data_IF_317457475619
#
_entry.id   IF_317457475619
#
_cell.length_a   1.000
_cell.length_b   1.000
_cell.length_c   1.000
_cell.angle_alpha   90.00
_cell.angle_beta   90.00
_cell.angle_gamma   90.00
#
_symmetry.space_group_name_H-M   'P 1'
#
loop_
_entity.id
_entity.type
_entity.pdbx_description
1 polymer ?
#
# COMPACT_ATOMS: atom_id res chain seq x y z
N UNK A 1 14.72 -23.19 -10.04
CA UNK A 1 14.99 -22.75 -9.00
C UNK A 1 15.04 -21.28 -8.05
N UNK A 2 14.22 -20.61 -9.16
CA UNK A 2 13.73 -19.20 -8.36
C UNK A 2 12.51 -18.48 -8.55
N UNK A 3 11.57 -19.85 -7.92
CA UNK A 3 10.31 -20.12 -7.61
C UNK A 3 10.16 -20.37 -6.19
N UNK A 4 11.06 -20.11 -5.42
CA UNK A 4 10.78 -20.51 -3.37
C UNK A 4 10.60 -18.73 -2.98
N UNK A 5 10.83 -18.09 -3.26
CA UNK A 5 11.27 -16.81 -2.39
C UNK A 5 9.89 -15.61 -3.11
N UNK A 6 9.22 -15.88 -3.91
CA UNK A 6 8.07 -15.23 -4.81
C UNK A 6 6.98 -15.15 -3.77
N UNK A 7 5.81 -16.28 -3.06
CA UNK A 7 4.93 -16.34 -1.99
C UNK A 7 5.25 -16.76 -0.46
N UNK A 8 4.58 -16.43 -0.02
CA UNK A 8 4.30 -17.31 1.69
C UNK A 8 2.87 -17.99 1.64
N UNK A 9 2.61 -18.75 0.99
CA UNK A 9 1.46 -19.43 1.26
C UNK A 9 0.70 -19.57 2.57
N UNK A 10 2.11 -19.87 3.80
CA UNK A 10 1.03 -19.57 5.22
C UNK A 10 0.67 -18.12 5.04
N UNK A 11 1.38 -17.46 5.04
CA UNK A 11 1.06 -15.69 5.33
C UNK A 11 -0.07 -15.41 4.56
N UNK A 12 -0.40 -15.79 3.35
CA UNK A 12 -1.80 -15.39 2.29
C UNK A 12 -3.05 -16.51 2.98
N UNK A 13 -2.41 -17.37 3.72
CA UNK A 13 -3.73 -17.97 4.56
C UNK A 13 -4.09 -18.01 5.66
N UNK A 14 -2.90 -16.96 6.22
CA UNK A 14 -3.35 -16.64 7.73
C UNK A 14 -3.84 -14.84 7.58
N UNK A 15 -3.35 -14.16 6.30
CA UNK A 15 -4.80 -13.18 6.25
C UNK A 15 -6.04 -13.47 6.39
N UNK A 16 -6.29 -14.29 5.02
CA UNK A 16 -7.89 -14.83 4.70
C UNK A 16 -8.21 -15.40 6.20
N UNK A 17 -7.80 -16.45 6.60
CA UNK A 17 -8.64 -16.91 8.07
C UNK A 17 -8.27 -15.45 9.20
N UNK A 18 -7.68 -15.21 9.20
CA UNK A 18 -7.82 -14.15 10.40
C UNK A 18 -8.84 -12.82 10.07
N UNK A 19 -9.01 -12.88 9.13
CA UNK A 19 -10.33 -11.74 8.29
C UNK A 19 -11.61 -12.26 8.52
N UNK A 20 -11.50 -13.52 8.27
CA UNK A 20 -12.73 -14.69 8.72
C UNK A 20 -13.32 -14.77 10.09
N UNK A 21 -12.45 -14.41 10.91
CA UNK A 21 -12.26 -14.91 12.64
C UNK A 21 -12.65 -13.38 13.22
N UNK A 22 -12.39 -12.33 12.75
CA UNK A 22 -12.04 -11.13 13.25
C UNK A 22 -12.61 -9.58 12.09
N UNK A 23 -13.24 -9.27 12.28
CA UNK A 23 -13.70 -7.74 12.10
C UNK A 23 -12.79 -6.79 11.67
N UNK A 24 -11.86 -6.56 12.52
CA UNK A 24 -10.87 -5.51 12.78
C UNK A 24 -9.84 -6.16 12.11
N UNK A 25 -9.25 -7.31 11.89
CA UNK A 25 -8.63 -7.98 10.88
C UNK A 25 -9.24 -7.40 9.31
N UNK A 26 -10.06 -7.31 8.81
CA UNK A 26 -10.21 -7.23 7.73
C UNK A 26 -10.04 -5.73 7.77
N UNK A 27 -10.67 -4.73 8.26
CA UNK A 27 -10.32 -3.76 8.23
C UNK A 27 -8.31 -3.04 8.25
N UNK A 28 -7.70 -3.91 9.30
CA UNK A 28 -5.97 -3.81 8.91
C UNK A 28 -5.86 -4.41 7.55
N UNK A 29 -6.58 -5.21 7.40
CA UNK A 29 -5.55 -6.04 5.99
C UNK A 29 -6.42 -5.30 4.72
N UNK A 30 -7.50 -4.03 4.85
CA UNK A 30 -7.85 -3.17 3.64
C UNK A 30 -6.67 -2.24 3.71
N UNK A 31 -6.43 -1.75 4.69
CA UNK A 31 -5.41 -0.72 4.79
C UNK A 31 -3.91 -1.16 3.91
N UNK A 32 -3.75 -2.57 4.09
CA UNK A 32 -2.55 -2.68 3.86
C UNK A 32 -2.45 -3.42 2.24
N UNK A 33 -3.22 -4.41 2.15
CA UNK A 33 -3.32 -4.84 1.29
C UNK A 33 -4.50 -4.66 0.09
N UNK A 34 -3.53 -5.13 -1.23
CA UNK A 34 -5.04 -5.38 -2.26
C UNK A 34 -5.08 -6.67 -3.35
N UNK A 35 -5.98 -6.95 -3.83
CA UNK A 35 -6.41 -8.57 -4.34
C UNK A 35 -5.25 -8.58 -5.01
N UNK A 36 -4.73 -7.81 -5.60
CA UNK A 36 -3.46 -8.27 -6.85
C UNK A 36 -1.96 -8.42 -5.77
N UNK A 37 -2.09 -8.36 -4.54
CA UNK A 37 -0.91 -8.84 -3.24
C UNK A 37 -0.93 -10.08 -3.54
N UNK A 38 -2.09 -11.24 -3.48
CA UNK A 38 -1.86 -12.60 -3.40
C UNK A 38 -1.31 -12.84 -4.44
N UNK A 39 -0.60 -13.60 -4.40
CA UNK A 39 0.16 -14.49 -5.26
C UNK A 39 -0.84 -15.62 -5.89
N UNK A 40 -1.57 -16.53 -5.16
CA UNK A 40 -2.50 -17.25 -5.17
C UNK A 40 -3.90 -16.70 -5.39
N UNK A 41 -4.54 -16.58 -6.87
CA UNK A 41 -5.68 -16.30 -7.26
C UNK A 41 -6.83 -16.05 -6.61
N UNK A 42 -7.37 -17.41 -5.85
CA UNK A 42 -7.78 -17.39 -4.91
C UNK A 42 -7.96 -16.78 -3.54
N UNK A 43 -6.85 -16.66 -2.91
CA UNK A 43 -7.00 -15.60 -1.80
C UNK A 43 -7.29 -14.27 -2.60
N UNK A 44 -6.46 -13.95 -3.08
CA UNK A 44 -7.16 -12.55 -3.99
C UNK A 44 -8.88 -12.39 -4.48
N UNK A 45 -9.45 -13.63 -4.32
CA UNK A 45 -10.95 -13.82 -5.14
C UNK A 45 -11.72 -13.61 -3.39
N UNK A 46 -11.14 -14.67 -2.37
CA UNK A 46 -11.69 -14.17 -0.97
C UNK A 46 -11.54 -13.07 -0.72
N UNK A 47 -10.10 -12.27 -0.65
CA UNK A 47 -9.93 -10.64 -0.04
C UNK A 47 -10.69 -10.21 -0.29
N UNK A 48 -11.05 -10.14 -1.87
CA UNK A 48 -12.23 -8.99 -2.19
C UNK A 48 -13.37 -9.04 -2.44
N UNK A 49 -14.04 -10.28 -1.92
CA UNK A 49 -15.07 -10.94 -1.79
C UNK A 49 -16.06 -10.05 0.07
N UNK A 50 -14.73 -10.35 0.77
CA UNK A 50 -14.98 -10.38 2.19
C UNK A 50 -14.47 -8.54 2.49
N UNK A 51 -13.99 -7.81 1.27
CA UNK A 51 -14.15 -6.37 1.68
C UNK A 51 -15.93 -6.21 0.96
N UNK A 52 -15.94 -6.39 -0.19
CA UNK A 52 -17.38 -6.22 -0.42
C UNK A 52 -18.61 -7.02 0.38
N UNK A 53 -18.21 -7.86 1.19
CA UNK A 53 -19.32 -8.08 2.24
C UNK A 53 -19.42 -7.03 3.52
N UNK A 54 -18.32 -6.62 4.09
CA UNK A 54 -18.03 -5.69 4.77
C UNK A 54 -18.10 -4.12 4.84
N UNK A 55 -17.73 -4.27 3.29
CA UNK A 55 -18.08 -2.45 3.20
C UNK A 55 -19.82 -2.37 2.78
N UNK A 56 -20.60 -3.67 2.75
CA UNK A 56 -21.98 -4.02 2.36
C UNK A 56 -22.37 -3.74 3.84
N UNK A 57 -22.04 -3.46 4.87
CA UNK A 57 -22.48 -3.44 6.60
C UNK A 57 -23.40 -5.54 6.76
N UNK A 58 -22.76 -6.58 5.83
CA UNK A 58 -22.96 -7.62 5.51
C UNK A 58 -21.98 -8.17 6.82
N UNK A 59 -22.49 -9.18 7.65
CA UNK A 59 -21.45 -10.27 8.48
C UNK A 59 -20.50 -10.54 7.47
N UNK A 60 -19.53 -11.10 7.74
CA UNK A 60 -18.92 -11.89 7.17
C UNK A 60 -18.06 -13.34 7.85
N UNK A 61 -19.22 -14.16 7.41
CA UNK A 61 -19.05 -15.69 7.85
C UNK A 61 -18.47 -16.77 6.98
N UNK A 62 -18.55 -17.90 7.02
CA UNK A 62 -18.65 -19.12 5.77
C UNK A 62 -19.82 -18.99 5.34
N UNK A 63 -20.70 -18.77 5.45
CA UNK A 63 -22.30 -18.70 4.85
C UNK A 63 -22.12 -17.76 3.88
N UNK A 64 -21.97 -16.57 4.18
CA UNK A 64 -21.88 -15.17 3.64
C UNK A 64 -21.19 -15.21 2.36
N UNK A 65 -19.82 -15.68 3.07
CA UNK A 65 -18.67 -15.73 1.98
C UNK A 65 -19.57 -16.79 1.20
N UNK A 66 -19.57 -17.79 1.32
CA UNK A 66 -19.97 -18.94 0.36
C UNK A 66 -21.05 -18.53 -1.00
N UNK A 67 -22.00 -17.75 -0.37
CA UNK A 67 -22.94 -16.81 -1.02
C UNK A 67 -23.01 -15.77 -2.07
N UNK A 68 -21.49 -15.26 -1.54
CA UNK A 68 -20.97 -14.34 -2.37
C UNK A 68 -20.00 -14.56 -3.58
N UNK A 69 -19.12 -15.83 -3.21
CA UNK A 69 -18.80 -16.31 -3.73
C UNK A 69 -19.27 -17.11 -5.52
N UNK A 70 -20.02 -17.97 -4.82
CA UNK A 70 -21.39 -18.43 -5.99
C UNK A 70 -22.04 -17.31 -6.68
N UNK A 71 -22.30 -16.03 -6.04
CA UNK A 71 -22.58 -15.04 -6.88
C UNK A 71 -22.03 -14.32 -8.14
N UNK A 72 -20.20 -14.55 -7.95
CA UNK A 72 -19.32 -14.11 -8.26
C UNK A 72 -18.99 -15.14 -9.64
N UNK A 73 -19.73 -16.05 -9.44
CA UNK A 73 -19.42 -17.91 -10.56
C UNK A 73 -18.11 -18.18 -10.76
N UNK A 74 -17.21 -17.96 -9.18
CA UNK A 74 -15.62 -18.29 -8.44
C UNK A 74 -16.46 -20.37 -8.84
N UNK A 75 -14.49 -20.82 -9.09
CA UNK A 75 -14.78 -22.34 -9.22
C UNK A 75 -14.97 -22.77 -7.65
N UNK A 76 -15.74 -23.95 -8.41
CA UNK A 76 -16.67 -24.70 -6.83
C UNK A 76 -15.49 -24.94 -5.94
N UNK A 77 -14.11 -25.52 -5.99
CA UNK A 77 -12.48 -25.68 -5.50
C UNK A 77 -12.48 -24.38 -4.43
N UNK A 78 -13.05 -22.84 -5.11
CA UNK A 78 -12.64 -21.86 -4.32
C UNK A 78 -13.86 -21.00 -3.33
N UNK A 79 -15.02 -21.49 -3.72
CA UNK A 79 -16.08 -21.48 -2.81
C UNK A 79 -16.95 -22.47 -2.07
N UNK A 80 -15.64 -23.75 -2.12
CA UNK A 80 -16.36 -24.88 -0.71
C UNK A 80 -16.15 -24.56 0.42
N UNK A 81 -16.95 -24.63 0.93
CA UNK A 81 -16.90 -25.04 2.85
C UNK A 81 -16.06 -25.59 3.59
N UNK A 82 -15.24 -26.59 2.84
CA UNK A 82 -14.56 -27.14 3.43
C UNK A 82 -13.01 -26.18 3.16
N UNK A 83 -12.08 -25.79 1.68
CA UNK A 83 -11.40 -25.03 1.83
C UNK A 83 -11.40 -24.18 2.88
N UNK A 84 -12.51 -23.14 2.42
CA UNK A 84 -12.70 -22.04 3.39
C UNK A 84 -12.72 -22.53 4.99
N UNK A 85 -13.02 -22.97 5.40
CA UNK A 85 -12.90 -24.19 6.60
C UNK A 85 -11.62 -24.38 7.24
N UNK A 86 -10.75 -25.13 6.16
CA UNK A 86 -9.42 -25.23 6.31
C UNK A 86 -8.43 -24.04 6.80
N UNK A 87 -8.49 -22.35 5.60
CA UNK A 87 -8.06 -21.58 6.06
C UNK A 87 -8.17 -21.12 7.76
N UNK A 88 -9.75 -21.11 7.82
CA UNK A 88 -9.88 -20.61 9.48
C UNK A 88 -9.09 -21.37 10.46
N UNK A 89 -9.16 -23.28 10.29
CA UNK A 89 -8.19 -23.44 11.19
C UNK A 89 -6.69 -23.80 11.01
N UNK A 90 -6.32 -23.42 10.06
CA UNK A 90 -4.92 -22.78 9.84
C UNK A 90 -4.34 -21.53 10.89
N UNK A 91 -5.29 -20.88 11.40
CA UNK A 91 -5.07 -19.63 11.81
C UNK A 91 -5.31 -19.76 13.26
N UNK A 92 -4.41 -19.29 14.56
CA UNK A 92 -4.57 -19.98 15.58
C UNK A 92 -5.08 -18.69 16.38
N UNK A 93 -5.06 -17.54 15.92
CA UNK A 93 -5.50 -16.18 15.90
C UNK A 93 -5.05 -15.37 15.19
N UNK A 94 -5.84 -14.27 15.15
CA UNK A 94 -6.34 -13.11 14.32
C UNK A 94 -4.74 -12.06 14.59
N UNK A 95 -5.18 -11.60 15.83
CA UNK A 95 -3.94 -10.72 16.61
C UNK A 95 -2.54 -10.36 16.02
N UNK A 96 -1.64 -11.23 15.33
CA UNK A 96 -1.04 -11.20 14.04
C UNK A 96 -1.22 -10.69 12.76
N UNK A 97 -2.58 -10.53 12.29
CA UNK A 97 -2.37 -10.01 10.63
C UNK A 97 -1.80 -8.95 10.46
N UNK A 98 -1.58 -8.13 11.29
CA UNK A 98 -1.23 -7.27 10.36
C UNK A 98 0.37 -7.63 10.20
N UNK A 99 0.90 -8.55 11.05
CA UNK A 99 2.35 -9.11 10.48
C UNK A 99 2.25 -10.16 9.24
N UNK A 100 1.09 -10.42 9.39
CA UNK A 100 1.47 -11.52 7.96
C UNK A 100 0.69 -11.01 6.76
N UNK A 101 -0.10 -9.57 6.71
CA UNK A 101 -0.21 -8.80 5.69
C UNK A 101 1.05 -8.03 5.24
N UNK A 102 2.19 -7.49 6.16
CA UNK A 102 3.16 -7.09 6.15
C UNK A 102 4.53 -8.09 4.97
N UNK A 103 4.19 -9.66 5.31
CA UNK A 103 5.20 -10.33 4.62
C UNK A 103 4.37 -10.55 3.23
N UNK A 104 2.94 -10.42 2.79
CA UNK A 104 2.49 -10.68 1.46
C UNK A 104 2.86 -9.50 0.79
N UNK A 105 2.46 -8.31 1.58
CA UNK A 105 3.14 -7.06 0.67
C UNK A 105 4.31 -6.90 0.44
N UNK A 106 4.83 -7.26 1.07
CA UNK A 106 6.64 -7.28 0.61
C UNK A 106 6.52 -8.48 -0.47
N UNK A 107 6.28 -9.65 -0.05
CA UNK A 107 6.47 -10.68 -1.23
C UNK A 107 5.83 -9.92 -2.54
N UNK A 108 4.47 -9.29 -2.89
CA UNK A 108 3.83 -8.50 -4.11
C UNK A 108 4.93 -7.59 -4.03
N UNK A 109 5.43 -6.72 -3.57
CA UNK A 109 6.81 -5.94 -3.73
C UNK A 109 7.58 -6.34 -4.49
N UNK A 110 7.84 -7.52 -4.20
CA UNK A 110 9.45 -7.88 -4.79
C UNK A 110 8.94 -8.52 -5.96
N UNK A 111 7.42 -9.08 -6.67
CA UNK A 111 7.07 -9.65 -7.58
C UNK A 111 6.97 -8.38 -8.20
N UNK A 112 6.55 -7.70 -8.01
CA UNK A 112 6.15 -6.07 -9.13
C UNK A 112 7.76 -5.87 -9.33
N UNK A 113 8.69 -5.80 -8.27
CA UNK A 113 9.96 -5.58 -9.02
C UNK A 113 10.98 -6.41 -10.12
N UNK A 114 10.13 -7.61 -10.04
CA UNK A 114 10.94 -8.94 -10.75
C UNK A 114 10.51 -8.26 -11.81
N UNK A 115 9.01 -8.07 -11.94
CA UNK A 115 8.27 -7.87 -13.42
C UNK A 115 8.79 -7.02 -14.42
N UNK A 116 9.17 -4.99 -13.59
CA UNK A 116 9.62 -4.06 -14.22
C UNK A 116 10.65 -4.36 -14.51
N UNK A 117 11.49 -5.24 -13.88
CA UNK A 117 13.18 -5.65 -14.46
C UNK A 117 12.95 -6.48 -15.55
N UNK A 118 12.09 -7.41 -15.73
CA UNK A 118 12.28 -8.02 -16.83
C UNK A 118 11.25 -7.39 -17.91
N UNK A 119 10.84 -6.36 -17.89
CA UNK A 119 10.80 -5.72 -19.29
C UNK A 119 11.26 -4.65 -19.57
N UNK A 120 12.03 -4.07 -18.74
CA UNK A 120 12.95 -3.50 -18.82
C UNK A 120 14.13 -4.07 -19.44
N UNK A 121 14.39 -5.39 -19.32
CA UNK A 121 15.50 -6.24 -19.77
C UNK A 121 15.37 -6.58 -21.20
N UNK A 122 14.01 -7.06 -21.15
CA UNK A 122 13.51 -7.18 -22.92
C UNK A 122 13.32 -6.13 -23.85
N UNK A 123 13.34 -4.74 -23.16
CA UNK A 123 13.18 -3.76 -24.13
C UNK A 123 14.31 -3.30 -24.51
N UNK A 124 15.64 -3.49 -23.49
CA UNK A 124 16.74 -3.09 -23.68
C UNK A 124 17.53 -4.49 -24.98
N UNK A 125 17.04 -5.17 -24.69
CA UNK A 125 17.57 -6.83 -25.80
C UNK A 125 16.59 -6.44 -27.11
N UNK A 126 15.33 -6.02 -27.46
CA UNK A 126 14.85 -5.82 -28.62
C UNK A 126 15.27 -4.39 -29.28
N UNK A 127 15.82 -3.80 -28.89
CA UNK A 127 16.51 -2.68 -29.29
C UNK A 127 15.84 -1.32 -30.62
N UNK A 128 14.64 -1.88 -30.08
CA UNK A 128 13.55 -0.84 -30.91
C UNK A 128 13.67 0.43 -30.77
N UNK A 129 13.54 1.17 -29.69
CA UNK A 129 13.31 2.14 -28.92
C UNK A 129 14.66 2.96 -28.73
N UNK A 130 14.56 4.16 -28.68
CA UNK A 130 15.59 4.88 -28.23
C UNK A 130 16.29 4.84 -26.72
N UNK A 131 17.34 5.27 -26.43
CA UNK A 131 17.74 5.06 -25.35
C UNK A 131 17.48 6.17 -23.97
N UNK A 132 17.30 6.87 -24.96
CA UNK A 132 16.34 7.92 -24.38
C UNK A 132 15.11 7.33 -23.29
N UNK A 133 14.08 6.95 -24.67
CA UNK A 133 12.82 6.33 -23.85
C UNK A 133 12.87 5.38 -23.56
N UNK A 134 13.91 4.58 -23.22
CA UNK A 134 13.66 3.32 -22.58
C UNK A 134 14.35 3.76 -21.01
N UNK A 135 14.89 5.07 -21.32
CA UNK A 135 15.35 4.98 -18.96
C UNK A 135 14.34 6.04 -18.87
N UNK A 136 13.66 6.99 -19.75
CA UNK A 136 12.63 7.58 -19.13
C UNK A 136 11.21 6.76 -18.56
N UNK A 137 10.97 5.58 -19.27
CA UNK A 137 10.06 4.99 -18.99
C UNK A 137 10.21 4.16 -17.51
N UNK A 138 11.67 3.69 -17.40
CA UNK A 138 12.01 3.11 -16.86
C UNK A 138 11.87 3.65 -15.09
N UNK A 139 12.22 5.23 -15.49
CA UNK A 139 12.50 6.00 -14.27
C UNK A 139 10.84 6.04 -13.63
N UNK A 140 10.09 6.51 -14.61
CA UNK A 140 8.69 6.24 -14.26
C UNK A 140 8.60 5.08 -13.77
N UNK A 141 7.93 3.75 -14.13
CA UNK A 141 7.81 2.20 -13.93
C UNK A 141 8.79 2.31 -12.33
N UNK A 142 9.68 2.51 -12.28
CA UNK A 142 10.23 2.53 -10.78
C UNK A 142 9.70 3.14 -9.93
N UNK A 143 9.57 4.54 -10.41
CA UNK A 143 9.10 5.64 -9.52
C UNK A 143 7.13 5.46 -8.82
N UNK A 144 6.79 4.85 -9.59
CA UNK A 144 4.90 4.49 -9.95
C UNK A 144 5.30 3.45 -9.03
N UNK A 145 6.10 2.52 -8.81
CA UNK A 145 6.54 1.24 -7.69
C UNK A 145 6.47 1.95 -6.64
N UNK A 146 7.96 2.11 -6.34
CA UNK A 146 8.11 3.17 -5.13
C UNK A 146 6.49 4.07 -4.92
N UNK A 147 6.60 4.68 -5.20
CA UNK A 147 4.95 5.72 -5.02
C UNK A 147 4.17 4.75 -4.29
N UNK A 148 3.77 3.53 -4.89
CA UNK A 148 2.51 2.63 -4.66
C UNK A 148 2.92 2.02 -3.11
N UNK A 149 4.32 2.08 -2.68
CA UNK A 149 5.05 1.87 -1.56
C UNK A 149 4.37 2.75 -0.35
N UNK A 150 4.50 4.22 -0.88
CA UNK A 150 3.66 5.13 0.48
C UNK A 150 2.50 5.23 0.32
N UNK A 151 1.49 4.65 -0.55
CA UNK A 151 0.01 4.37 -0.12
C UNK A 151 -0.97 4.19 1.06
N UNK A 152 -0.07 4.17 1.96
CA UNK A 152 -0.65 3.76 3.68
C UNK A 152 -0.15 4.69 4.48
N UNK A 153 0.46 5.90 4.41
CA UNK A 153 1.23 6.83 5.19
C UNK A 153 -0.09 7.61 5.25
N UNK A 154 -1.19 6.99 6.08
CA UNK A 154 -2.51 8.48 6.25
C UNK A 154 -1.88 9.32 7.99
N UNK A 155 -1.00 9.97 7.71
CA UNK A 155 -0.73 10.46 9.21
C UNK A 155 -1.92 10.69 10.10
N UNK A 156 -2.18 10.45 10.80
CA UNK A 156 -3.72 10.38 11.82
C UNK A 156 -3.92 12.36 12.05
N UNK A 157 -4.68 12.54 11.42
CA UNK A 157 -4.70 13.85 11.98
C UNK A 157 -4.79 14.92 13.12
N UNK A 158 -4.05 14.07 14.14
CA UNK A 158 -3.98 14.43 15.26
C UNK A 158 -2.42 14.91 15.59
N UNK A 159 -1.48 13.95 14.17
CA UNK A 159 -0.51 14.13 14.24
C UNK A 159 -0.03 15.85 13.37
N UNK A 160 -0.92 15.70 12.25
CA UNK A 160 -0.96 16.76 11.88
C UNK A 160 -1.23 18.05 12.22
N UNK A 161 -1.86 17.98 13.47
CA UNK A 161 -2.43 18.95 14.22
C UNK A 161 -1.59 19.13 15.23
N UNK A 162 -0.73 18.11 15.98
CA UNK A 162 0.19 18.41 16.71
C UNK A 162 1.60 19.14 16.10
N UNK A 163 2.10 18.92 14.90
CA UNK A 163 3.36 19.06 14.03
C UNK A 163 2.82 20.70 13.96
N UNK A 164 1.60 20.78 13.43
CA UNK A 164 1.12 22.13 13.07
C UNK A 164 1.42 23.30 14.53
N UNK A 165 0.85 22.71 15.26
CA UNK A 165 0.86 23.41 16.52
C UNK A 165 2.57 23.53 16.82
N UNK A 166 3.33 22.87 16.79
CA UNK A 166 4.57 23.13 17.34
C UNK A 166 5.30 24.19 16.17
N UNK A 167 4.93 24.18 14.74
CA UNK A 167 5.20 24.62 14.31
C UNK A 167 4.74 26.32 14.43
N UNK A 168 3.48 26.41 14.95
CA UNK A 168 2.78 27.34 15.29
C UNK A 168 3.95 27.88 16.77
N UNK A 169 4.03 27.35 17.68
CA UNK A 169 4.70 27.61 19.00
C UNK A 169 6.05 28.00 18.32
N UNK A 170 6.96 27.70 17.90
CA UNK A 170 8.18 28.24 17.25
C UNK A 170 8.50 29.16 17.07
N UNK A 171 7.36 29.30 15.81
CA UNK A 171 7.18 30.33 14.98
C UNK A 171 7.28 31.73 15.98
N UNK A 172 5.66 31.55 16.95
CA UNK A 172 5.68 32.38 17.99
C UNK A 172 6.99 33.00 18.78
N UNK A 173 8.51 31.73 19.34
CA UNK A 173 8.95 32.14 19.97
C UNK A 173 9.89 32.88 19.66
N UNK A 174 10.30 32.73 18.25
CA UNK A 174 10.96 33.68 17.25
C UNK A 174 11.16 35.26 17.06
N UNK A 175 12.14 35.82 17.97
CA UNK A 175 11.72 37.22 17.91
C UNK A 175 12.52 37.59 16.22
N UNK A 176 11.66 37.74 15.30
CA UNK A 176 11.58 38.36 13.81
C UNK A 176 10.83 37.98 13.14
N UNK A 177 10.42 38.86 12.14
CA UNK A 177 9.65 38.68 10.73
C UNK A 177 9.76 37.54 9.69
N UNK A 178 10.90 36.67 9.97
CA UNK A 178 11.69 36.07 9.26
C UNK A 178 11.57 34.67 9.59
N UNK A 179 10.63 33.87 8.87
CA UNK A 179 10.34 32.24 9.49
C UNK A 179 11.63 31.89 8.90
N UNK A 180 11.65 32.04 7.58
CA UNK A 180 12.34 30.67 6.44
C UNK A 180 14.06 31.75 6.28
N UNK A 181 14.26 31.17 5.36
CA UNK A 181 15.88 31.13 5.60
C UNK A 181 15.81 33.13 4.84
N UNK A 182 16.39 33.62 5.62
CA UNK A 182 16.84 35.10 5.23
C UNK A 182 17.43 35.00 3.78
N UNK A 183 17.31 35.91 3.28
CA UNK A 183 17.71 36.40 1.64
C UNK A 183 18.65 37.20 1.87
N UNK A 184 18.95 38.02 3.14
CA UNK A 184 19.92 39.35 3.10
C UNK A 184 19.24 40.64 2.69
N UNK A 185 18.35 40.52 2.32
CA UNK A 185 17.41 41.84 1.35
C UNK A 185 16.37 42.17 2.37
N UNK A 186 16.40 43.55 3.60
CA UNK A 186 15.76 43.41 4.50
C UNK A 186 13.85 43.74 3.94
N UNK A 187 13.67 44.18 2.55
CA UNK A 187 12.73 44.84 2.62
C UNK A 187 11.79 43.43 1.81
N UNK A 188 12.73 42.27 1.10
CA UNK A 188 12.39 41.37 0.67
C UNK A 188 11.77 39.94 1.69
N UNK A 189 12.76 40.04 2.77
CA UNK A 189 12.29 38.94 4.08
C UNK A 189 11.32 39.77 4.39
N UNK A 190 11.13 40.74 5.02
CA UNK A 190 10.02 41.52 5.47
C UNK A 190 8.39 41.10 4.57
N UNK A 191 8.68 41.02 3.36
CA UNK A 191 7.43 41.07 2.61
C UNK A 191 7.16 39.14 2.53
N UNK A 192 8.53 38.57 2.52
CA UNK A 192 7.93 36.93 2.21
C UNK A 192 8.28 36.07 3.38
N UNK A 193 8.64 36.27 4.37
CA UNK A 193 8.92 36.19 5.94
C UNK A 193 10.41 35.13 5.68
N UNK A 194 11.09 35.35 4.97
CA UNK A 194 12.24 34.69 4.23
C UNK A 194 11.72 33.57 3.29
N UNK A 195 12.84 32.94 3.03
CA UNK A 195 12.76 31.30 1.50
C UNK A 195 12.07 30.42 2.72
N UNK A 196 10.66 30.10 1.92
CA UNK A 196 10.12 28.76 2.93
C UNK A 196 10.64 27.36 2.50
N UNK A 197 10.68 26.35 3.12
CA UNK A 197 10.61 24.96 2.15
C UNK A 197 9.52 24.70 1.62
N UNK A 198 9.67 24.37 0.43
CA UNK A 198 9.04 23.67 -0.76
C UNK A 198 8.20 24.80 -1.84
N UNK A 199 8.94 26.17 -1.37
CA UNK A 199 8.69 27.50 -2.28
C UNK A 199 9.47 26.90 -3.37
N UNK A 200 8.84 27.34 -4.61
CA UNK A 200 9.71 27.14 -6.11
C UNK A 200 9.87 29.16 -6.38
N UNK A 201 11.00 29.08 -6.22
CA UNK A 201 11.44 30.77 -5.81
C UNK A 201 12.37 30.87 -7.55
N UNK A 202 11.56 31.82 -8.11
CA UNK A 202 12.24 31.86 -9.78
C UNK A 202 12.70 33.58 -10.07
N UNK A 203 13.78 33.65 -10.04
CA UNK A 203 14.77 34.93 -10.02
C UNK A 203 14.68 34.95 -11.54
N UNK A 204 14.30 36.05 -12.04
CA UNK A 204 14.38 36.32 -13.34
C UNK A 204 15.22 37.91 -13.50
#
# INVERSE_FOLDING_TARGET
RRVLFRSSLEAEQSVIGSMIMDQDAIVTAMEILLQEDFYHKQYGILFDAMIELYSSGQPVDLVTLQNKLKEKDVPQEVSSLEFVGELVRAVPTSANVKYYCNIVKENSMKRKLIRVTEEIENECYAGKESLESVLDKTEHDIFALLSSRTGGDYVPIRQVVMNALEKIEKASQQDGNVTGIPTGFIDLDYRTAGLQPSDLVLIA
#
